data_IF_701059355140
#
_entry.id   IF_701059355140
#
_cell.length_a   1.000
_cell.length_b   1.000
_cell.length_c   1.000
_cell.angle_alpha   90.00
_cell.angle_beta   90.00
_cell.angle_gamma   90.00
#
_symmetry.space_group_name_H-M   'P 1'
#
loop_
_entity.id
_entity.type
_entity.pdbx_description
1 polymer ?
#
# COMPACT_ATOMS: atom_id res chain seq x y z
N UNK A 1 -1.85 52.14 -45.79
CA UNK A 1 -2.97 51.67 -44.43
C UNK A 1 -3.24 49.97 -44.36
N UNK A 2 -3.37 49.40 -45.28
CA UNK A 2 -3.45 47.99 -45.39
C UNK A 2 -2.54 46.90 -44.61
N UNK A 3 -1.50 47.32 -45.01
CA UNK A 3 -0.30 46.47 -44.35
C UNK A 3 -0.34 46.61 -42.95
N UNK A 4 -0.37 47.25 -42.27
CA UNK A 4 -0.45 47.36 -40.53
C UNK A 4 -1.83 46.69 -39.97
N UNK A 5 -2.82 46.73 -40.68
CA UNK A 5 -4.03 46.08 -40.17
C UNK A 5 -3.71 44.41 -40.64
N UNK A 6 -3.23 43.97 -41.20
CA UNK A 6 -2.80 42.25 -41.79
C UNK A 6 -1.48 41.91 -40.38
N UNK A 7 -0.56 42.85 -40.40
CA UNK A 7 0.52 42.64 -39.14
C UNK A 7 -0.36 42.57 -37.55
N UNK A 8 -1.13 42.93 -37.30
CA UNK A 8 -2.28 43.14 -35.99
C UNK A 8 -3.19 42.07 -36.18
N UNK A 9 -3.59 41.41 -37.35
CA UNK A 9 -4.38 40.39 -37.48
C UNK A 9 -3.77 39.23 -36.91
N UNK A 10 -2.64 39.05 -37.91
CA UNK A 10 -1.45 37.96 -37.79
C UNK A 10 -0.92 37.87 -36.14
N UNK A 11 -1.04 39.10 -35.49
CA UNK A 11 -0.12 38.81 -34.49
C UNK A 11 -0.89 38.46 -33.31
N UNK A 12 -2.27 38.72 -33.29
CA UNK A 12 -3.70 38.21 -32.97
C UNK A 12 -3.79 36.64 -33.20
N UNK A 13 -3.65 35.96 -34.09
CA UNK A 13 -3.82 34.65 -34.09
C UNK A 13 -2.48 33.98 -33.78
N UNK A 14 -1.21 34.59 -33.99
CA UNK A 14 -0.51 33.84 -33.31
C UNK A 14 -0.29 33.68 -31.71
N UNK A 15 -0.87 34.78 -31.62
CA UNK A 15 -1.38 34.88 -29.78
C UNK A 15 -2.24 34.12 -29.43
N UNK A 16 -3.27 33.31 -30.38
CA UNK A 16 -4.31 32.49 -29.59
C UNK A 16 -3.79 31.29 -29.98
N UNK A 17 -2.72 30.82 -30.72
CA UNK A 17 -1.95 30.08 -31.25
C UNK A 17 -1.24 29.44 -30.35
N UNK A 18 -0.28 30.20 -29.31
CA UNK A 18 0.27 30.47 -28.39
C UNK A 18 -0.49 29.46 -27.27
N UNK A 19 -1.42 30.81 -26.85
CA UNK A 19 -2.09 30.54 -25.83
C UNK A 19 -3.06 28.94 -26.32
N UNK A 20 -3.46 28.35 -26.75
CA UNK A 20 -4.09 26.98 -27.48
C UNK A 20 -2.99 26.18 -26.84
N UNK A 21 -1.27 26.41 -27.37
CA UNK A 21 -0.08 25.35 -27.00
C UNK A 21 0.06 25.10 -25.45
N UNK A 22 -0.38 26.57 -24.45
CA UNK A 22 -0.73 26.11 -23.25
C UNK A 22 -1.91 25.09 -22.83
N UNK A 23 -2.94 25.12 -23.12
CA UNK A 23 -4.04 24.54 -22.69
C UNK A 23 -3.84 23.16 -23.16
N UNK A 24 -3.17 22.60 -23.97
CA UNK A 24 -2.57 21.52 -24.69
C UNK A 24 -1.80 20.73 -23.74
N UNK A 25 -0.57 21.48 -22.93
CA UNK A 25 0.17 20.99 -21.86
C UNK A 25 -1.17 20.79 -20.40
N UNK A 26 -2.34 19.96 -20.54
CA UNK A 26 -2.78 19.39 -19.44
C UNK A 26 -1.76 18.50 -19.37
N UNK A 27 -0.80 19.27 -17.96
CA UNK A 27 0.71 18.37 -17.49
C UNK A 27 0.19 17.12 -17.37
N UNK A 28 1.17 15.80 -17.88
CA UNK A 28 1.09 15.21 -17.12
C UNK A 28 0.58 15.14 -15.41
N UNK A 29 -0.74 15.14 -15.22
CA UNK A 29 -0.48 14.28 -13.64
C UNK A 29 0.44 13.14 -13.60
N UNK A 30 1.92 13.15 -12.92
CA UNK A 30 2.70 13.23 -12.68
C UNK A 30 1.74 13.08 -11.11
N UNK A 31 1.12 11.97 -10.66
CA UNK A 31 0.79 11.91 -9.33
C UNK A 31 2.23 11.55 -9.03
N UNK A 32 2.91 12.62 -8.28
CA UNK A 32 4.03 12.20 -7.89
C UNK A 32 3.50 11.03 -6.88
N UNK A 33 3.82 9.96 -6.97
CA UNK A 33 3.90 8.39 -6.11
C UNK A 33 3.63 8.61 -4.64
N UNK A 34 2.64 9.42 -4.15
CA UNK A 34 2.80 9.31 -3.00
C UNK A 34 3.13 8.06 -2.24
N UNK A 35 4.11 8.23 -0.98
CA UNK A 35 4.56 7.07 -0.26
C UNK A 35 3.27 6.40 0.23
N UNK A 36 3.40 4.77 0.56
CA UNK A 36 1.78 4.56 0.90
C UNK A 36 2.20 5.15 2.46
N UNK A 37 1.21 5.47 3.02
CA UNK A 37 0.95 5.83 4.09
C UNK A 37 0.50 4.71 4.92
N UNK A 38 0.91 4.50 6.11
CA UNK A 38 0.82 3.75 6.62
C UNK A 38 0.44 4.15 7.96
N UNK A 39 -0.97 4.96 8.10
CA UNK A 39 -1.51 4.89 9.40
C UNK A 39 -2.05 3.67 10.23
N UNK A 40 -1.57 3.45 11.61
CA UNK A 40 -2.10 2.70 12.24
C UNK A 40 -3.40 3.25 12.98
N UNK A 41 -4.99 2.97 12.26
CA UNK A 41 -5.70 3.78 13.12
C UNK A 41 -6.12 3.52 14.18
N UNK A 42 -6.86 4.19 15.30
CA UNK A 42 -7.00 3.72 16.51
C UNK A 42 -7.51 2.48 16.40
N UNK A 43 -7.14 1.33 17.19
CA UNK A 43 -7.75 -0.04 17.63
C UNK A 43 -9.16 -0.05 17.50
N UNK A 44 -9.34 -1.42 16.80
CA UNK A 44 -10.92 -1.81 16.44
C UNK A 44 -11.33 -3.37 17.43
N UNK A 45 -12.79 -3.75 17.22
CA UNK A 45 -12.94 -4.85 17.61
C UNK A 45 -13.65 -5.51 16.61
N UNK A 46 -13.15 -6.78 15.95
CA UNK A 46 -13.80 -7.26 14.53
C UNK A 46 -13.43 -8.76 15.89
N UNK A 47 -14.76 -9.70 15.06
CA UNK A 47 -15.35 -11.33 15.66
C UNK A 47 -15.09 -11.21 17.20
N UNK A 48 -15.07 -10.51 18.02
CA UNK A 48 -15.18 -10.01 18.84
C UNK A 48 -13.55 -10.25 20.14
N UNK A 49 -12.12 -9.93 18.97
CA UNK A 49 -10.96 -9.57 19.42
C UNK A 49 -10.84 -7.79 19.22
N UNK A 50 -9.85 -7.37 19.49
CA UNK A 50 -8.94 -6.17 19.50
C UNK A 50 -7.97 -6.27 18.55
N UNK A 51 -8.08 -5.71 17.41
CA UNK A 51 -7.22 -5.10 16.08
C UNK A 51 -6.99 -4.24 16.12
N UNK A 52 -5.43 -3.91 15.69
CA UNK A 52 -4.84 -2.55 14.52
C UNK A 52 -5.55 -2.64 13.27
N UNK A 53 -5.92 -1.29 13.14
CA UNK A 53 -6.66 -1.53 11.96
C UNK A 53 -5.74 -0.60 11.28
N UNK A 54 -5.55 -0.77 10.12
CA UNK A 54 -4.18 -0.42 9.22
C UNK A 54 -4.59 -0.19 7.85
N UNK A 55 -4.26 1.07 7.23
CA UNK A 55 -4.62 1.05 6.07
C UNK A 55 -3.02 1.41 4.76
N UNK A 56 -2.87 0.60 3.70
CA UNK A 56 -2.20 0.79 3.06
C UNK A 56 -2.24 0.72 1.46
N UNK A 57 -2.79 2.40 1.20
CA UNK A 57 -2.58 2.90 0.11
C UNK A 57 -1.83 3.87 -0.61
N UNK A 58 -1.77 4.47 -1.75
CA UNK A 58 -1.27 5.01 -2.47
C UNK A 58 -1.89 6.67 -2.51
N UNK A 59 -3.28 6.71 -2.28
CA UNK A 59 -3.93 7.96 -1.60
C UNK A 59 -3.65 8.05 -0.10
N UNK A 60 -3.69 8.97 -0.34
CA UNK A 60 -3.26 9.71 1.66
C UNK A 60 -4.98 10.04 1.90
N UNK A 61 -5.92 8.98 2.18
CA UNK A 61 -7.24 8.91 2.35
C UNK A 61 -7.46 9.85 3.82
N UNK A 62 -8.20 11.02 3.51
CA UNK A 62 -9.34 11.03 4.86
C UNK A 62 -9.77 9.85 5.42
N UNK A 63 -9.00 9.51 6.60
CA UNK A 63 -10.21 8.43 7.39
C UNK A 63 -11.91 8.43 7.49
N UNK A 64 -12.11 9.58 7.07
CA UNK A 64 -13.67 9.67 7.76
C UNK A 64 -14.21 9.23 6.30
N UNK A 65 -13.47 9.17 4.75
CA UNK A 65 -13.78 8.78 3.79
C UNK A 65 -13.49 7.76 3.26
N UNK A 66 -13.02 7.06 3.96
CA UNK A 66 -12.25 5.75 3.70
C UNK A 66 -13.34 4.55 3.88
N UNK A 67 -13.35 3.57 3.11
CA UNK A 67 -14.54 2.76 3.00
C UNK A 67 -13.67 1.69 3.61
N UNK A 68 -14.84 0.54 4.52
CA UNK A 68 -14.08 -0.03 5.45
C UNK A 68 -13.65 -1.09 4.66
N UNK A 69 -13.66 -1.46 3.29
CA UNK A 69 -12.67 -2.62 2.20
C UNK A 69 -11.60 -2.38 1.93
N UNK A 70 -10.73 -1.11 2.35
CA UNK A 70 -9.81 -0.68 2.27
C UNK A 70 -9.03 -0.37 3.59
N UNK A 71 -9.47 -0.60 4.89
CA UNK A 71 -8.96 -1.11 6.03
C UNK A 71 -9.16 -2.32 6.11
N UNK A 72 -7.87 -2.36 6.50
CA UNK A 72 -6.92 -4.27 6.79
C UNK A 72 -7.49 -4.10 8.33
N UNK A 73 -7.42 -5.18 8.95
CA UNK A 73 -7.62 -5.57 10.13
C UNK A 73 -6.44 -6.35 10.63
N UNK A 74 -5.73 -5.90 11.58
CA UNK A 74 -4.32 -7.05 11.96
C UNK A 74 -4.55 -7.23 12.80
N UNK A 75 -3.99 -8.97 13.63
CA UNK A 75 -3.56 -9.03 15.04
C UNK A 75 -2.77 -9.67 15.02
N UNK A 76 -2.14 -9.08 16.12
CA UNK A 76 -0.42 -9.53 16.83
C UNK A 76 -0.76 -10.37 18.03
N UNK A 77 -0.55 -11.21 18.46
CA UNK A 77 -0.26 -12.37 19.35
C UNK A 77 0.94 -12.71 19.60
N UNK A 78 1.52 -12.02 20.62
CA UNK A 78 3.00 -12.55 21.28
C UNK A 78 3.35 -13.76 22.05
N UNK A 79 2.07 -14.43 22.15
CA UNK A 79 2.24 -15.57 22.79
C UNK A 79 2.38 -17.18 22.12
N UNK A 80 1.53 -16.53 20.66
CA UNK A 80 2.05 -17.28 19.95
C UNK A 80 2.65 -17.13 18.90
N UNK A 81 3.07 -15.99 18.74
CA UNK A 81 4.39 -15.17 18.22
C UNK A 81 4.07 -15.44 16.58
N UNK A 82 3.06 -14.92 16.29
CA UNK A 82 2.14 -14.81 15.16
C UNK A 82 1.30 -13.28 14.90
N UNK A 83 1.37 -13.09 13.67
CA UNK A 83 0.46 -12.12 13.12
C UNK A 83 -0.93 -13.01 12.11
N UNK A 84 -1.97 -12.15 12.12
CA UNK A 84 -3.41 -12.55 11.76
C UNK A 84 -3.70 -11.46 10.92
N UNK A 85 -4.19 -12.11 9.50
CA UNK A 85 -4.83 -10.93 8.19
C UNK A 85 -6.10 -11.59 8.39
N UNK A 86 -6.86 -10.62 9.01
CA UNK A 86 -8.45 -10.91 8.87
C UNK A 86 -9.12 -10.95 7.42
N UNK A 87 -9.39 -12.41 6.83
CA UNK A 87 -10.30 -12.46 5.82
C UNK A 87 -11.85 -12.21 6.03
N UNK A 88 -11.74 -10.99 5.03
CA UNK A 88 -13.33 -10.52 5.20
C UNK A 88 -14.34 -11.16 4.47
N UNK A 89 -13.59 -11.73 3.47
CA UNK A 89 -14.47 -12.86 2.50
C UNK A 89 -15.37 -13.97 3.38
N UNK A 90 -14.36 -14.63 3.94
CA UNK A 90 -14.55 -16.03 4.93
C UNK A 90 -14.54 -15.74 6.85
N UNK A 91 -14.85 -13.81 7.03
CA UNK A 91 -14.76 -13.62 8.11
C UNK A 91 -14.51 -13.84 9.29
N UNK A 92 -13.03 -14.58 9.18
CA UNK A 92 -11.98 -15.10 9.78
C UNK A 92 -10.88 -14.47 9.90
N UNK A 93 -10.19 -14.58 10.89
CA UNK A 93 -8.79 -14.48 11.19
C UNK A 93 -7.92 -15.79 10.56
N UNK A 94 -6.94 -15.17 9.33
CA UNK A 94 -6.15 -16.28 8.59
C UNK A 94 -4.92 -16.02 9.27
N UNK A 95 -3.37 -17.28 9.58
CA UNK A 95 -2.41 -16.58 9.58
C UNK A 95 -1.09 -15.68 8.46
N UNK A 96 -0.72 -15.19 8.77
CA UNK A 96 0.07 -13.96 7.88
C UNK A 96 1.02 -14.42 8.00
N UNK A 97 2.19 -13.66 9.11
CA UNK A 97 3.44 -14.13 9.48
C UNK A 97 3.68 -14.90 10.60
N UNK A 98 4.29 -15.87 10.39
CA UNK A 98 4.68 -16.83 11.83
C UNK A 98 5.86 -16.73 12.41
N UNK A 99 6.61 -16.55 12.87
CA UNK A 99 7.85 -15.92 13.45
C UNK A 99 8.94 -17.54 13.75
N UNK A 100 8.33 -18.66 14.02
CA UNK A 100 8.93 -19.65 14.65
C UNK A 100 9.67 -20.70 13.46
N UNK A 101 9.18 -19.85 12.17
CA UNK A 101 9.72 -21.33 11.41
C UNK A 101 10.15 -21.07 9.81
N UNK A 102 11.65 -20.04 10.20
CA UNK A 102 12.13 -20.23 8.82
C UNK A 102 12.40 -21.11 7.18
N UNK A 103 12.28 -20.55 6.56
CA UNK A 103 12.34 -21.16 5.24
C UNK A 103 11.01 -21.67 4.65
N UNK A 104 9.98 -21.60 5.27
CA UNK A 104 8.82 -22.28 5.09
C UNK A 104 7.54 -21.23 4.63
N UNK A 105 6.73 -21.74 3.51
CA UNK A 105 5.55 -20.98 3.03
C UNK A 105 5.06 -20.32 4.50
N UNK A 106 4.86 -19.33 4.71
CA UNK A 106 4.22 -18.55 5.78
C UNK A 106 2.45 -18.62 5.18
N UNK A 107 2.15 -18.16 4.62
CA UNK A 107 0.93 -17.34 4.13
C UNK A 107 0.40 -17.60 2.90
N UNK A 108 -0.80 -17.62 2.39
CA UNK A 108 -0.48 -17.90 0.54
C UNK A 108 -1.97 -16.45 0.29
N UNK A 109 -1.65 -16.78 -0.99
CA UNK A 109 -3.34 -16.10 -1.47
C UNK A 109 -3.67 -14.76 -0.32
N UNK A 110 -2.59 -13.57 -0.30
CA UNK A 110 -2.94 -12.65 0.90
C UNK A 110 -3.58 -11.14 0.22
N UNK A 111 -4.12 -10.63 0.81
CA UNK A 111 -4.91 -9.53 0.06
C UNK A 111 -4.61 -8.42 1.33
N UNK A 112 -3.66 -7.29 1.05
CA UNK A 112 -3.11 -6.32 2.52
C UNK A 112 -3.07 -5.12 1.43
N UNK A 113 -4.59 -4.23 1.55
CA UNK A 113 -4.37 -3.36 0.91
C UNK A 113 -5.14 -3.12 -0.36
N UNK A 114 -3.80 -1.98 -1.27
CA UNK A 114 -3.56 -2.44 -2.36
C UNK A 114 -2.92 -3.87 -2.94
N UNK A 115 -1.92 -4.31 -2.02
CA UNK A 115 -1.39 -5.51 -2.47
C UNK A 115 -2.22 -7.02 -2.35
N UNK A 116 -2.03 -7.49 -3.79
CA UNK A 116 -2.73 -8.40 -3.75
C UNK A 116 -2.13 -9.88 -4.32
N UNK A 117 -3.03 -11.12 -3.82
CA UNK A 117 -2.56 -11.98 -4.44
C UNK A 117 -0.89 -12.89 -4.54
N UNK A 118 -0.40 -12.68 -3.18
CA UNK A 118 1.10 -12.69 -2.85
C UNK A 118 0.92 -13.98 -1.81
N UNK A 119 2.21 -14.58 -2.12
CA UNK A 119 2.48 -15.66 -1.05
C UNK A 119 3.68 -15.05 -0.27
N UNK A 120 3.87 -15.56 1.15
CA UNK A 120 4.84 -15.08 1.89
C UNK A 120 5.69 -15.84 2.65
N UNK A 121 6.91 -16.12 2.63
CA UNK A 121 8.04 -17.12 2.48
C UNK A 121 8.88 -16.41 3.81
N UNK A 122 8.99 -17.09 4.89
CA UNK A 122 10.06 -16.36 6.11
C UNK A 122 11.70 -17.24 5.33
N UNK A 123 12.57 -16.14 4.92
CA UNK A 123 13.72 -15.90 4.61
C UNK A 123 14.53 -15.98 6.17
N UNK A 124 13.95 -15.53 6.86
CA UNK A 124 14.97 -15.60 8.45
C UNK A 124 14.15 -14.78 9.37
N UNK A 125 14.55 -15.06 10.54
CA UNK A 125 13.75 -14.61 11.59
C UNK A 125 13.07 -13.20 11.41
N UNK A 126 13.83 -12.56 11.25
CA UNK A 126 13.50 -10.91 11.00
C UNK A 126 13.18 -10.95 9.27
N UNK A 127 13.08 -11.54 8.14
CA UNK A 127 12.92 -11.45 6.75
C UNK A 127 11.71 -12.24 6.69
N UNK A 128 10.66 -12.11 5.66
CA UNK A 128 9.44 -12.57 5.06
C UNK A 128 9.96 -11.58 3.50
N UNK A 129 9.99 -12.54 2.78
CA UNK A 129 10.23 -13.09 1.27
C UNK A 129 8.67 -13.11 0.34
N UNK A 130 8.10 -11.95 -0.37
CA UNK A 130 6.91 -12.14 -1.20
C UNK A 130 7.54 -12.78 -2.38
N UNK A 131 6.48 -13.69 -3.11
CA UNK A 131 6.45 -13.97 -4.29
C UNK A 131 4.75 -13.85 -4.84
N UNK A 132 4.89 -14.14 -6.09
CA UNK A 132 3.16 -13.73 -6.61
C UNK A 132 2.64 -15.09 -6.36
N UNK A 133 1.64 -15.17 -5.96
CA UNK A 133 0.67 -16.39 -5.67
C UNK A 133 0.06 -17.12 -7.08
N UNK A 134 -0.07 -16.29 -8.02
CA UNK A 134 -0.39 -17.02 -9.31
C UNK A 134 0.78 -17.22 -10.28
N UNK A 135 1.98 -17.11 -9.86
CA UNK A 135 3.65 -17.30 -10.54
C UNK A 135 3.76 -15.65 -11.05
N UNK A 136 3.13 -14.92 -11.68
CA UNK A 136 3.22 -13.31 -12.02
C UNK A 136 2.43 -12.27 -11.38
N UNK A 137 3.16 -11.26 -11.48
CA UNK A 137 2.31 -9.88 -10.85
C UNK A 137 1.52 -9.33 -11.86
N UNK A 138 0.87 -9.17 -11.93
CA UNK A 138 -0.14 -8.65 -13.09
C UNK A 138 0.45 -7.41 -12.98
N UNK A 139 0.92 -6.53 -14.49
CA UNK A 139 1.71 -5.69 -14.51
C UNK A 139 1.19 -3.94 -13.96
N UNK A 140 -0.10 -3.92 -13.89
CA UNK A 140 -0.42 -2.95 -13.24
C UNK A 140 -1.20 -3.09 -11.87
N UNK A 141 -0.23 -3.70 -10.98
CA UNK A 141 -0.87 -3.82 -9.41
C UNK A 141 0.58 -3.62 -9.15
N UNK A 142 0.56 -2.83 -7.64
CA UNK A 142 1.81 -3.10 -6.60
C UNK A 142 2.14 -4.44 -6.35
N UNK A 143 3.70 -3.85 -5.87
CA UNK A 143 3.78 -5.32 -5.36
C UNK A 143 4.55 -5.05 -4.39
N UNK A 144 4.32 -6.05 -3.04
CA UNK A 144 5.47 -6.41 -1.87
C UNK A 144 6.65 -6.57 -3.06
N UNK A 145 7.40 -6.46 -2.08
CA UNK A 145 8.80 -7.10 -1.92
C UNK A 145 8.94 -8.12 -0.86
N UNK A 146 9.52 -7.19 0.06
CA UNK A 146 9.31 -8.12 1.72
C UNK A 146 8.60 -7.46 2.84
N UNK A 147 8.45 -8.52 3.90
CA UNK A 147 8.45 -8.05 5.37
C UNK A 147 9.34 -7.83 6.50
N UNK A 148 10.05 -6.93 6.66
CA UNK A 148 10.51 -6.89 7.99
C UNK A 148 10.54 -6.63 9.07
N UNK A 149 10.93 -7.75 9.98
CA UNK A 149 10.70 -7.20 11.68
C UNK A 149 12.06 -6.07 12.03
N UNK A 150 11.36 -4.81 12.08
CA UNK A 150 12.51 -3.78 12.88
C UNK A 150 12.59 -4.20 14.49
N UNK A 151 11.28 -4.09 15.03
CA UNK A 151 11.06 -4.47 16.58
C UNK A 151 10.12 -5.29 16.72
N UNK A 152 10.59 -6.50 17.78
CA UNK A 152 9.41 -7.32 18.13
C UNK A 152 9.62 -7.14 19.85
N UNK A 153 8.40 -6.96 20.32
CA UNK A 153 8.56 -7.12 22.28
C UNK A 153 6.93 -8.31 22.43
N UNK A 154 7.12 -8.27 23.78
CA UNK A 154 5.74 -8.90 24.48
C UNK A 154 4.62 -7.62 24.69
N UNK A 155 4.68 -6.65 24.08
CA UNK A 155 3.59 -5.14 23.51
C UNK A 155 3.31 -4.81 22.55
N UNK A 156 4.08 -4.97 21.28
CA UNK A 156 4.03 -4.56 20.28
C UNK A 156 4.93 -5.18 19.01
N UNK A 157 4.75 -5.48 17.77
CA UNK A 157 5.85 -5.33 16.74
C UNK A 157 5.87 -4.20 16.32
N UNK A 158 7.14 -3.74 15.48
CA UNK A 158 7.24 -3.02 14.50
C UNK A 158 7.87 -3.66 12.77
N UNK A 159 7.10 -3.84 11.91
CA UNK A 159 6.80 -4.38 10.73
C UNK A 159 7.63 -3.13 9.66
N UNK A 160 8.70 -3.38 9.00
CA UNK A 160 8.95 -2.53 7.36
C UNK A 160 8.33 -3.35 6.32
N UNK A 161 7.27 -3.06 5.34
CA UNK A 161 7.04 -3.22 4.55
C UNK A 161 7.43 -2.76 3.02
N UNK A 162 8.51 -3.38 2.44
CA UNK A 162 8.94 -2.97 1.45
C UNK A 162 8.37 -3.33 0.06
N UNK A 163 8.01 -2.53 -0.53
CA UNK A 163 7.06 -2.60 -1.81
C UNK A 163 8.20 -1.80 -3.18
N UNK A 164 7.20 -2.17 -4.17
CA UNK A 164 7.23 -1.42 -5.35
C UNK A 164 6.05 -1.34 -6.28
N UNK A 165 5.64 0.34 -7.04
CA UNK A 165 4.72 0.51 -7.54
C UNK A 165 4.60 0.01 -9.11
N UNK A 166 3.32 -0.01 -9.62
CA UNK A 166 3.55 -0.31 -11.04
C UNK A 166 4.24 0.33 -12.20
N UNK A 167 5.23 1.18 -11.57
CA UNK A 167 6.23 1.33 -12.05
C UNK A 167 7.48 1.02 -11.85
N UNK A 168 7.77 0.37 -11.18
CA UNK A 168 8.87 -0.39 -10.11
C UNK A 168 9.25 0.58 -9.52
N UNK A 169 9.08 1.50 -9.01
CA UNK A 169 9.61 2.01 -8.09
C UNK A 169 9.58 1.87 -6.55
N UNK A 170 10.88 2.13 -6.07
CA UNK A 170 10.63 1.20 -4.33
C UNK A 170 10.38 2.08 -3.89
N UNK A 171 9.72 1.91 -2.85
CA UNK A 171 9.60 2.15 -1.67
C UNK A 171 8.89 1.20 -0.08
N UNK A 172 8.84 1.98 1.09
CA UNK A 172 8.56 1.06 2.49
C UNK A 172 7.51 2.11 3.14
N UNK A 173 6.78 1.06 3.82
CA UNK A 173 6.08 1.39 5.01
C UNK A 173 5.94 0.95 6.05
N UNK A 174 6.06 1.52 7.08
CA UNK A 174 5.80 0.69 8.53
C UNK A 174 4.78 0.82 9.42
N UNK A 175 4.64 -0.34 9.69
CA UNK A 175 3.36 -1.15 10.15
C UNK A 175 3.63 -1.17 11.98
N UNK A 176 2.43 -0.47 12.97
CA UNK A 176 3.12 -0.38 14.10
C UNK A 176 2.05 -1.28 14.56
N UNK A 177 1.83 -3.01 15.50
CA UNK A 177 0.76 -3.66 15.86
C UNK A 177 1.06 -3.56 17.53
N UNK A 178 -0.11 -3.57 18.16
CA UNK A 178 -0.31 -3.63 19.55
C UNK A 178 -0.43 -5.13 19.89
N UNK A 179 -0.04 -5.97 20.65
CA UNK A 179 -0.25 -7.24 21.16
C UNK A 179 -1.71 -7.20 21.23
N UNK A 180 -2.34 -8.26 21.35
CA UNK A 180 -3.79 -7.91 21.62
C UNK A 180 -3.75 -8.94 23.12
N UNK A 181 -3.39 -9.71 23.89
CA UNK A 181 -3.07 -10.53 25.12
C UNK A 181 -3.11 -9.51 26.23
N UNK A 182 -2.83 -8.37 25.89
CA UNK A 182 -2.67 -7.56 27.06
C UNK A 182 -3.38 -5.72 26.99
#
# INVERSE_FOLDING_TARGET
MRVIKNIAKKSKILFFLIFSFFYFIKGQDLKLFTPIIISNLSNGIANNEKVNKVVLDYYNPDPNEMNIKNINLLKYSSDDDTVYLFDTEHNKFKLFLNFKNPGKLTSSENFLGVFRYFNLTQKSEKCFTVSSASGNYPSHIEKIRSIEILEKSKKYIILKVNYSDIYDFNGYGVLVLQDYTK
#
